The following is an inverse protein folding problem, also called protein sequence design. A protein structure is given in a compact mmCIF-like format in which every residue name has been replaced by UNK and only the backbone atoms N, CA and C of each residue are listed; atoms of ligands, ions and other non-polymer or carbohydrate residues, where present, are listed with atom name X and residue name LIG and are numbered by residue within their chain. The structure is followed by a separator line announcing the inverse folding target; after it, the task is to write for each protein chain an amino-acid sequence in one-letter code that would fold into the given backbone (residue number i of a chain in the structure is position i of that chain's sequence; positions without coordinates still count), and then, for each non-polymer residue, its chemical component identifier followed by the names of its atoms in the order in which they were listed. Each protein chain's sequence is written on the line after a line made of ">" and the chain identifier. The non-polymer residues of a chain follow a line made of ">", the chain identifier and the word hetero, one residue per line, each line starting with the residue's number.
data_IF_175589368559
#
_entry.id   IF_175589368559
#
_cell.length_a   1.000
_cell.length_b   1.000
_cell.length_c   1.000
_cell.angle_alpha   90.00
_cell.angle_beta   90.00
_cell.angle_gamma   90.00
#
_symmetry.space_group_name_H-M   'P 1'
#
loop_
_entity.id
_entity.type
_entity.pdbx_description
1 polymer ?
#
# COMPACT_ATOMS: atom_id res chain seq x y z
N UNK A 1 58.80 -46.79 40.95
CA UNK A 1 58.72 -44.81 40.52
C UNK A 1 58.21 -44.88 39.17
N UNK A 2 57.28 -44.71 38.25
CA UNK A 2 57.31 -43.88 37.36
C UNK A 2 56.38 -42.20 37.06
N UNK A 3 57.98 -41.97 36.31
CA UNK A 3 57.25 -40.26 35.98
C UNK A 3 55.93 -39.87 35.15
N UNK A 4 55.28 -39.16 36.04
CA UNK A 4 53.89 -38.42 34.89
C UNK A 4 54.59 -37.68 34.11
N UNK A 5 54.28 -38.04 32.61
CA UNK A 5 54.52 -36.55 31.81
C UNK A 5 53.41 -35.48 31.91
N UNK A 6 53.70 -34.41 32.70
CA UNK A 6 52.29 -33.27 32.26
C UNK A 6 52.68 -32.71 30.69
N UNK A 7 51.64 -33.13 29.90
CA UNK A 7 51.01 -32.55 29.04
C UNK A 7 50.67 -30.97 28.48
N UNK A 8 51.21 -29.98 28.92
CA UNK A 8 51.03 -28.59 28.77
C UNK A 8 50.49 -28.28 27.63
N UNK A 9 49.28 -28.18 27.70
CA UNK A 9 48.28 -27.65 26.58
C UNK A 9 48.72 -26.50 25.78
N UNK A 10 49.84 -26.16 24.78
CA UNK A 10 49.73 -24.48 24.68
C UNK A 10 48.36 -24.04 24.35
N UNK A 11 47.96 -23.31 24.67
CA UNK A 11 46.56 -22.38 24.08
C UNK A 11 47.45 -21.82 23.01
N UNK A 12 47.22 -21.50 21.98
CA UNK A 12 47.63 -21.33 20.93
C UNK A 12 46.55 -19.33 20.65
N UNK A 13 47.46 -18.32 20.67
CA UNK A 13 46.75 -17.07 21.31
C UNK A 13 46.54 -16.65 19.42
N UNK A 14 45.44 -16.03 19.06
CA UNK A 14 44.60 -15.37 17.61
C UNK A 14 45.91 -14.61 17.07
N UNK A 15 45.92 -15.03 15.81
CA UNK A 15 47.21 -13.94 15.08
C UNK A 15 46.53 -12.37 14.84
N UNK A 16 46.91 -11.52 14.60
CA UNK A 16 46.05 -10.54 14.22
C UNK A 16 45.62 -10.39 13.15
N UNK A 17 45.91 -10.97 12.12
CA UNK A 17 44.87 -11.25 10.97
C UNK A 17 43.80 -11.91 10.86
N UNK A 18 43.86 -12.60 12.04
CA UNK A 18 42.25 -13.93 12.15
C UNK A 18 41.53 -12.54 13.21
N UNK A 19 42.27 -11.73 14.15
CA UNK A 19 41.54 -11.33 14.56
C UNK A 19 40.91 -9.98 13.84
N UNK A 20 41.39 -9.48 12.77
CA UNK A 20 41.24 -8.36 11.73
C UNK A 20 39.97 -9.15 11.16
N UNK A 21 39.72 -10.47 10.35
CA UNK A 21 38.75 -10.80 9.74
C UNK A 21 37.44 -11.04 10.96
N UNK A 22 37.63 -11.70 11.68
CA UNK A 22 36.57 -11.42 12.82
C UNK A 22 35.88 -9.86 13.25
N UNK A 23 36.34 -8.99 13.08
CA UNK A 23 35.54 -8.23 13.61
C UNK A 23 35.12 -7.45 12.08
N UNK A 24 35.89 -8.26 10.88
CA UNK A 24 34.81 -7.46 9.81
C UNK A 24 33.99 -8.13 9.50
N UNK A 25 33.95 -9.64 9.59
CA UNK A 25 33.29 -10.70 9.55
C UNK A 25 31.58 -9.87 10.35
N UNK A 26 32.27 -9.45 11.78
CA UNK A 26 30.90 -9.03 12.88
C UNK A 26 30.34 -7.78 12.61
N UNK A 27 31.61 -6.80 11.76
CA UNK A 27 30.82 -5.54 11.71
C UNK A 27 29.80 -5.33 10.07
N UNK A 28 30.42 -6.91 9.03
CA UNK A 28 29.23 -6.82 7.86
C UNK A 28 28.06 -7.39 8.68
N UNK A 29 27.69 -8.47 9.11
CA UNK A 29 26.66 -9.18 9.63
C UNK A 29 25.84 -8.20 10.46
N UNK A 30 26.88 -7.03 11.51
CA UNK A 30 26.48 -6.00 12.02
C UNK A 30 25.60 -5.06 11.19
N UNK A 31 26.36 -5.00 10.35
CA UNK A 31 25.51 -4.03 9.28
C UNK A 31 24.20 -4.64 8.41
N UNK A 32 24.43 -5.72 8.90
CA UNK A 32 22.94 -6.29 8.24
C UNK A 32 22.04 -6.20 8.87
N UNK A 33 22.28 -6.77 10.18
CA UNK A 33 21.49 -6.70 11.50
C UNK A 33 20.90 -5.39 11.92
N UNK A 34 22.04 -4.45 11.61
CA UNK A 34 21.37 -2.67 12.49
C UNK A 34 20.95 -1.86 11.61
N UNK A 35 20.71 -2.65 9.87
CA UNK A 35 19.84 -2.21 9.36
C UNK A 35 18.32 -2.53 9.32
N UNK A 36 18.11 -3.29 10.23
CA UNK A 36 16.59 -3.93 11.14
C UNK A 36 16.41 -3.47 12.30
N UNK A 37 16.06 -2.25 12.50
CA UNK A 37 15.68 -1.36 13.76
C UNK A 37 16.16 -0.43 14.04
N UNK A 38 16.18 0.67 12.82
CA UNK A 38 15.52 1.94 13.74
C UNK A 38 14.27 2.34 13.09
N UNK A 39 12.78 2.25 14.08
CA UNK A 39 13.55 3.00 15.54
C UNK A 39 13.48 4.80 15.57
N UNK A 40 12.87 4.94 14.19
CA UNK A 40 12.51 6.53 14.00
C UNK A 40 10.95 7.13 13.58
N UNK A 41 10.42 7.40 14.51
CA UNK A 41 9.24 8.26 14.20
C UNK A 41 9.15 9.27 12.74
N UNK A 42 10.31 9.15 12.16
CA UNK A 42 10.47 9.73 10.85
C UNK A 42 9.86 8.43 9.52
N UNK A 43 10.08 7.59 10.05
CA UNK A 43 9.28 6.91 8.48
C UNK A 43 7.90 6.61 8.66
N UNK A 44 7.03 6.87 9.54
CA UNK A 44 6.03 7.14 9.75
C UNK A 44 5.32 8.54 9.25
N UNK A 45 5.93 9.50 9.29
CA UNK A 45 5.56 10.66 8.53
C UNK A 45 5.65 10.58 7.43
N UNK A 46 7.12 10.05 6.77
CA UNK A 46 7.93 9.92 5.60
C UNK A 46 6.50 9.22 4.74
N UNK A 47 6.29 7.97 5.11
CA UNK A 47 4.92 7.25 4.72
C UNK A 47 3.41 8.39 4.45
N UNK A 48 3.38 9.26 5.28
CA UNK A 48 2.38 9.84 4.97
C UNK A 48 2.57 11.17 4.59
N UNK A 49 3.78 11.64 4.28
CA UNK A 49 4.33 12.63 3.02
C UNK A 49 3.79 12.23 1.64
N UNK A 50 4.43 10.88 1.99
CA UNK A 50 4.38 10.47 0.19
C UNK A 50 3.40 9.83 -0.57
N UNK A 51 2.18 8.87 0.78
CA UNK A 51 0.73 8.82 0.28
C UNK A 51 0.31 10.49 0.24
N UNK A 52 -0.05 11.29 0.92
CA UNK A 52 -0.42 12.21 0.69
C UNK A 52 0.54 12.89 -0.56
N UNK A 53 1.25 12.79 -1.42
CA UNK A 53 1.73 13.26 -2.47
C UNK A 53 0.87 12.56 -3.45
N UNK A 54 1.02 11.59 -3.44
CA UNK A 54 0.83 10.47 -4.40
C UNK A 54 -0.93 10.94 -4.77
N UNK A 55 -1.40 11.44 -3.71
CA UNK A 55 -3.06 11.80 -3.92
C UNK A 55 -3.49 12.91 -4.66
N UNK A 56 -2.00 13.82 -4.50
CA UNK A 56 -2.30 15.32 -4.99
C UNK A 56 -1.93 14.95 -6.50
N UNK A 57 -0.96 14.23 -6.76
CA UNK A 57 -0.48 13.54 -7.99
C UNK A 57 -1.98 12.95 -9.01
N UNK A 58 -2.66 12.55 -8.41
CA UNK A 58 -3.50 11.22 -8.88
C UNK A 58 -4.47 12.49 -8.80
N UNK A 59 -4.86 13.55 -8.28
CA UNK A 59 -5.27 14.82 -8.53
C UNK A 59 -5.15 15.76 -9.28
N UNK A 60 -3.69 15.87 -9.63
CA UNK A 60 -3.43 16.91 -10.59
C UNK A 60 -3.74 16.19 -12.33
N UNK A 61 -3.34 14.66 -12.24
CA UNK A 61 -3.72 14.05 -12.99
C UNK A 61 -5.32 14.22 -13.78
N UNK A 62 -6.34 14.27 -12.80
CA UNK A 62 -7.74 14.79 -12.70
C UNK A 62 -7.77 15.60 -13.25
N UNK A 63 -7.53 17.03 -13.45
CA UNK A 63 -7.17 18.15 -13.19
C UNK A 63 -7.23 18.39 -14.89
N UNK A 64 -5.96 17.50 -14.96
CA UNK A 64 -5.43 17.78 -16.47
C UNK A 64 -6.15 17.08 -17.62
N UNK A 65 -7.35 16.01 -16.90
CA UNK A 65 -8.33 15.47 -17.81
C UNK A 65 -7.41 14.22 -18.71
N UNK A 66 -6.56 13.78 -18.18
CA UNK A 66 -5.17 13.03 -18.86
C UNK A 66 -5.94 11.81 -18.36
N UNK A 67 -6.40 11.16 -19.72
CA UNK A 67 -7.10 9.31 -19.58
C UNK A 67 -5.94 8.69 -19.67
N UNK A 68 -6.24 7.27 -19.62
CA UNK A 68 -5.02 6.07 -20.18
C UNK A 68 -4.74 6.28 -21.72
N UNK A 69 -5.34 6.67 -22.26
CA UNK A 69 -4.49 7.03 -24.15
C UNK A 69 -3.48 7.83 -23.89
N UNK A 70 -3.12 8.82 -23.06
CA UNK A 70 -2.48 10.01 -23.05
C UNK A 70 -2.88 11.26 -24.50
N UNK A 71 -3.20 10.70 -25.07
CA UNK A 71 -3.73 11.76 -26.38
C UNK A 71 -5.13 12.26 -25.95
N UNK A 72 -5.17 13.66 -26.30
CA UNK A 72 -6.07 14.60 -26.32
C UNK A 72 -7.59 14.14 -26.23
N UNK A 73 -8.86 14.64 -24.88
CA UNK A 73 -10.11 13.95 -24.72
C UNK A 73 -10.04 12.81 -24.21
N UNK A 74 -10.28 12.48 -22.68
CA UNK A 74 -10.64 11.19 -22.49
C UNK A 74 -12.03 11.41 -21.61
N UNK A 75 -12.42 10.19 -21.88
CA UNK A 75 -13.82 9.55 -21.42
C UNK A 75 -14.21 8.77 -20.43
N UNK A 76 -14.99 8.96 -19.50
CA UNK A 76 -15.22 8.56 -18.48
C UNK A 76 -13.98 8.00 -17.20
N UNK A 77 -12.95 9.27 -17.14
CA UNK A 77 -11.32 8.95 -17.02
C UNK A 77 -11.76 8.99 -15.07
N UNK A 78 -11.31 7.97 -15.04
CA UNK A 78 -11.32 7.59 -13.29
C UNK A 78 -9.76 7.49 -13.56
N UNK A 79 -9.56 8.33 -11.49
CA UNK A 79 -8.17 7.73 -11.31
C UNK A 79 -7.70 7.81 -10.08
N UNK A 80 -7.11 6.56 -9.51
CA UNK A 80 -6.81 5.63 -8.71
C UNK A 80 -5.71 5.74 -7.66
N UNK A 81 -5.59 5.60 -6.76
CA UNK A 81 -4.84 5.15 -5.81
C UNK A 81 -5.07 3.86 -5.41
N UNK A 82 -4.17 3.19 -5.55
CA UNK A 82 -4.42 1.98 -5.30
C UNK A 82 -3.46 1.10 -4.30
N UNK A 83 -4.02 0.60 -3.16
CA UNK A 83 -3.44 -0.31 -2.14
C UNK A 83 -3.25 -1.81 -2.34
N UNK A 84 -1.87 -2.26 -2.28
CA UNK A 84 -2.29 -3.50 -2.61
C UNK A 84 -2.62 -4.78 -1.47
N UNK A 85 -3.20 -5.73 -1.73
CA UNK A 85 -4.30 -6.88 -1.03
C UNK A 85 -3.74 -7.67 -1.52
N UNK A 86 -2.81 -8.46 -1.01
CA UNK A 86 -1.84 -9.38 -1.31
C UNK A 86 -2.08 -10.15 -0.30
N UNK A 87 -2.15 -11.06 0.76
CA UNK A 87 -1.97 -11.46 1.83
C UNK A 87 -1.22 -12.59 1.70
N UNK A 88 -0.65 -13.27 0.21
CA UNK A 88 0.35 -14.07 -0.17
C UNK A 88 1.59 -13.79 0.12
N UNK A 89 1.36 -12.63 -0.26
CA UNK A 89 2.95 -11.89 -0.15
C UNK A 89 2.94 -10.86 0.99
N UNK A 90 3.76 -11.16 1.98
CA UNK A 90 3.43 -10.37 3.16
C UNK A 90 4.57 -9.00 2.75
N UNK A 91 5.75 -9.00 2.21
CA UNK A 91 6.57 -8.46 2.39
C UNK A 91 5.76 -7.17 1.16
N UNK A 92 5.00 -7.56 0.29
CA UNK A 92 4.24 -6.32 -0.41
C UNK A 92 3.20 -5.82 -0.23
N UNK A 93 1.73 -6.80 1.09
CA UNK A 93 0.94 -7.03 1.30
C UNK A 93 0.82 -5.47 2.30
N UNK A 94 0.13 -4.46 1.75
CA UNK A 94 -0.25 -3.33 2.41
C UNK A 94 1.01 -2.24 2.59
N UNK A 95 1.96 -2.92 1.75
CA UNK A 95 3.16 -1.80 2.22
C UNK A 95 3.42 -1.39 0.95
N UNK A 96 3.04 -1.63 -0.30
CA UNK A 96 2.85 -1.38 -1.80
C UNK A 96 1.73 -0.51 -2.40
N UNK A 97 2.04 0.67 -2.92
CA UNK A 97 0.89 1.03 -3.79
C UNK A 97 1.28 1.60 -5.27
N UNK A 98 0.45 2.60 -5.65
CA UNK A 98 0.76 2.82 -6.86
C UNK A 98 -0.62 4.08 -7.64
N UNK A 99 -0.22 4.47 -8.54
CA UNK A 99 -1.15 5.47 -9.07
C UNK A 99 -1.18 4.33 -10.65
N UNK A 100 -2.86 4.44 -11.21
CA UNK A 100 -3.15 4.19 -12.19
C UNK A 100 -4.35 4.78 -12.59
N UNK A 101 -4.79 5.54 -13.78
CA UNK A 101 -5.62 6.29 -14.60
C UNK A 101 -6.41 4.94 -15.79
N UNK A 102 -7.33 5.32 -15.52
CA UNK A 102 -8.23 4.69 -16.92
C UNK A 102 -9.32 5.62 -17.54
N UNK A 103 -9.57 5.07 -18.92
CA UNK A 103 -10.37 6.11 -19.40
C UNK A 103 -11.13 4.70 -20.49
N UNK A 104 -11.98 5.15 -21.28
CA UNK A 104 -12.69 5.02 -22.08
C UNK A 104 -11.62 5.24 -23.95
N UNK A 105 -11.26 3.68 -24.38
CA UNK A 105 -10.49 3.86 -25.59
C UNK A 105 -11.25 3.83 -26.78
N UNK A 106 -11.21 4.89 -27.78
CA UNK A 106 -11.90 5.03 -28.57
C UNK A 106 -11.37 4.64 -29.96
N UNK A 107 -10.07 4.46 -29.95
CA UNK A 107 -9.67 3.99 -30.59
C UNK A 107 -10.01 2.27 -31.36
N UNK A 108 -10.50 1.63 -30.78
CA UNK A 108 -11.11 0.56 -30.49
C UNK A 108 -12.58 0.20 -31.05
N UNK A 109 -13.67 1.19 -31.07
CA UNK A 109 -14.41 1.61 -30.92
C UNK A 109 -14.97 1.79 -32.44
N UNK A 110 -16.46 0.96 -32.78
CA UNK A 110 -16.77 0.97 -33.68
C UNK A 110 -17.92 2.40 -34.26
N UNK A 111 -17.71 2.44 -35.36
CA UNK A 111 -18.63 3.99 -35.49
C UNK A 111 -19.61 4.01 -35.55
N UNK A 112 -20.09 5.32 -34.61
CA UNK A 112 -21.79 5.13 -33.99
C UNK A 112 -21.61 5.10 -32.76
N UNK A 113 -20.97 4.98 -31.87
CA UNK A 113 -20.98 4.40 -30.71
C UNK A 113 -21.05 5.55 -30.12
N UNK A 114 -21.56 5.79 -28.80
CA UNK A 114 -21.05 7.30 -28.00
C UNK A 114 -19.85 6.47 -27.26
N UNK A 115 -18.98 7.16 -27.18
CA UNK A 115 -17.88 6.77 -25.83
C UNK A 115 -18.62 7.33 -24.54
N UNK A 116 -19.18 8.46 -24.21
CA UNK A 116 -19.90 8.37 -22.70
C UNK A 116 -20.58 7.56 -22.00
N UNK A 117 -21.37 6.55 -23.35
CA UNK A 117 -22.05 5.59 -22.72
C UNK A 117 -21.33 4.39 -22.36
N UNK A 118 -20.27 4.31 -22.35
CA UNK A 118 -19.28 3.30 -21.35
C UNK A 118 -18.69 3.46 -20.53
N UNK A 119 -19.76 2.92 -19.26
CA UNK A 119 -19.56 3.41 -17.75
C UNK A 119 -18.88 2.27 -17.10
N UNK A 120 -18.90 1.09 -17.94
CA UNK A 120 -18.23 -0.23 -16.83
C UNK A 120 -16.86 0.12 -16.89
N UNK A 121 -16.20 -0.14 -15.89
CA UNK A 121 -14.51 -0.38 -16.07
C UNK A 121 -14.12 -1.70 -16.37
N UNK A 122 -15.22 -2.69 -16.43
CA UNK A 122 -14.72 -4.24 -16.85
C UNK A 122 -14.90 -4.23 -18.43
N UNK A 123 -15.83 -3.48 -19.03
CA UNK A 123 -15.93 -3.02 -21.02
C UNK A 123 -14.80 -3.24 -20.88
N UNK A 124 -14.25 -4.15 -22.39
CA UNK A 124 -13.13 -4.18 -23.02
C UNK A 124 -12.62 -3.04 -23.44
N UNK A 125 -13.10 -2.08 -23.88
CA UNK A 125 -12.73 -0.20 -24.26
C UNK A 125 -12.50 0.17 -23.49
N UNK A 126 -12.73 0.15 -22.07
CA UNK A 126 -12.09 0.61 -20.93
C UNK A 126 -10.66 0.20 -20.74
N UNK A 127 -10.09 1.14 -20.68
CA UNK A 127 -8.25 0.23 -20.55
C UNK A 127 -7.89 1.20 -19.42
N UNK A 128 -6.84 0.79 -18.85
CA UNK A 128 -6.38 1.33 -17.78
C UNK A 128 -4.64 1.32 -17.59
N UNK A 129 -3.76 1.89 -16.98
CA UNK A 129 -2.25 2.23 -17.01
C UNK A 129 -2.02 2.79 -16.11
N UNK A 130 -0.54 2.16 -15.65
CA UNK A 130 0.09 2.77 -14.43
C UNK A 130 1.28 4.06 -15.01
N UNK A 131 1.09 5.24 -14.71
CA UNK A 131 2.03 6.42 -15.26
C UNK A 131 3.12 6.08 -14.68
N UNK A 132 3.47 5.85 -13.43
CA UNK A 132 4.93 5.30 -12.43
C UNK A 132 5.04 3.83 -11.97
N UNK A 133 6.06 3.46 -11.83
CA UNK A 133 6.15 2.26 -11.29
C UNK A 133 5.56 2.32 -9.94
N UNK A 134 5.33 0.81 -9.18
CA UNK A 134 4.80 0.83 -7.84
C UNK A 134 5.51 1.37 -6.77
N UNK A 135 5.35 2.15 -5.91
CA UNK A 135 6.02 2.41 -4.65
C UNK A 135 5.98 1.71 -3.31
N UNK A 136 6.95 1.59 -2.89
CA UNK A 136 7.05 0.59 -1.44
C UNK A 136 6.73 2.31 -0.47
N UNK A 137 6.07 1.90 0.80
CA UNK A 137 5.84 2.76 2.08
C UNK A 137 7.41 2.49 2.40
N UNK A 138 8.34 3.49 3.73
CA UNK A 138 8.94 3.60 4.20
C UNK A 138 9.24 1.72 5.05
N UNK A 139 10.51 1.41 5.52
CA UNK A 139 10.62 0.28 5.86
C UNK A 139 9.85 0.17 7.31
N UNK A 140 8.77 -0.81 7.70
CA UNK A 140 7.97 -0.97 8.91
C UNK A 140 6.67 -0.07 8.45
N UNK A 141 6.34 0.89 7.55
CA UNK A 141 5.42 1.25 7.62
C UNK A 141 4.14 0.58 6.86
N UNK A 142 2.84 0.25 7.14
CA UNK A 142 1.96 -0.10 6.32
C UNK A 142 0.93 0.41 6.43
N UNK A 143 -0.23 0.30 5.27
CA UNK A 143 -1.35 0.57 5.79
C UNK A 143 -1.78 -0.36 6.33
N UNK A 144 -2.68 0.50 7.68
CA UNK A 144 -3.74 -0.63 8.48
C UNK A 144 -4.98 -0.67 7.59
N UNK A 145 -5.57 -2.10 7.48
CA UNK A 145 -6.67 -2.56 6.61
C UNK A 145 -7.62 -1.52 7.06
N UNK A 146 -8.96 -1.64 6.27
CA UNK A 146 -10.35 -1.55 6.48
C UNK A 146 -10.75 -2.85 7.09
N UNK A 147 -11.71 -1.69 8.23
CA UNK A 147 -11.76 -3.07 9.53
C UNK A 147 -12.64 -4.01 8.76
N UNK A 148 -13.08 -4.41 7.19
CA UNK A 148 -14.31 -5.34 6.79
C UNK A 148 -13.21 -6.10 6.51
N UNK A 149 -11.50 -5.80 6.16
CA UNK A 149 -10.80 -6.82 5.48
C UNK A 149 -10.62 -8.03 6.26
N UNK A 150 -10.90 -9.12 6.17
CA UNK A 150 -10.69 -10.60 6.75
C UNK A 150 -9.35 -11.25 6.78
N UNK A 151 -8.43 -11.01 5.37
CA UNK A 151 -7.22 -11.67 5.13
C UNK A 151 -6.24 -11.08 6.20
N UNK A 152 -6.78 -9.68 6.96
CA UNK A 152 -5.45 -9.05 7.96
C UNK A 152 -6.00 -9.21 8.82
N UNK A 153 -5.22 -9.48 10.07
CA UNK A 153 -5.71 -9.25 11.83
C UNK A 153 -4.71 -8.40 11.82
N UNK A 154 -4.95 -7.35 12.62
CA UNK A 154 -4.57 -6.36 13.24
C UNK A 154 -3.73 -6.80 14.91
N UNK A 155 -3.07 -6.82 15.06
CA UNK A 155 -2.39 -7.03 16.47
C UNK A 155 -2.09 -6.19 16.85
N UNK A 156 -3.10 -5.85 18.74
CA UNK A 156 -2.36 -4.77 19.02
C UNK A 156 -1.19 -5.10 19.66
N UNK A 157 -1.26 -3.50 20.18
CA UNK A 157 0.42 -3.65 20.84
C UNK A 157 0.49 -4.05 22.44
N UNK A 158 1.58 -4.98 22.56
CA UNK A 158 1.89 -5.76 24.31
C UNK A 158 1.57 -4.47 25.09
N UNK A 159 0.56 -4.92 26.15
CA UNK A 159 0.08 -4.41 27.19
C UNK A 159 -1.44 -2.89 26.81
N UNK A 160 -1.71 -3.39 25.31
CA UNK A 160 -2.81 -2.20 25.24
C UNK A 160 -4.25 -3.12 26.09
N UNK A 161 -4.71 -2.23 26.75
CA UNK A 161 -5.71 -2.84 27.25
C UNK A 161 -7.25 -1.87 26.77
N UNK A 162 -6.92 -1.38 26.32
CA UNK A 162 -7.94 -0.01 25.66
C UNK A 162 -8.92 -0.71 24.06
N UNK A 163 -10.47 -0.01 24.06
CA UNK A 163 -10.93 -0.25 22.66
C UNK A 163 -10.16 -0.05 21.49
N UNK A 164 -9.94 -0.34 20.55
CA UNK A 164 -9.55 -0.25 18.98
C UNK A 164 -10.34 0.04 18.40
N UNK A 165 -10.94 1.25 18.42
CA UNK A 165 -11.98 1.74 17.53
C UNK A 165 -10.81 3.13 16.88
N UNK A 166 -11.63 3.64 15.55
CA UNK A 166 -11.39 4.60 14.91
C UNK A 166 -9.40 4.29 14.16
N UNK A 167 -9.27 3.20 14.61
CA UNK A 167 -7.59 2.97 14.08
C UNK A 167 -7.81 1.97 12.97
N UNK A 168 -8.36 1.91 12.44
CA UNK A 168 -8.88 0.93 10.81
C UNK A 168 -8.89 2.02 9.47
N UNK A 169 -8.03 1.83 8.95
CA UNK A 169 -8.32 2.68 7.38
C UNK A 169 -10.07 2.50 7.05
N UNK A 170 -10.69 3.75 6.57
CA UNK A 170 -12.06 4.02 5.94
C UNK A 170 -11.75 3.99 4.66
N UNK A 171 -12.32 3.25 3.77
CA UNK A 171 -12.54 3.81 2.54
C UNK A 171 -14.00 3.44 1.74
N UNK A 172 -15.09 4.37 1.39
CA UNK A 172 -16.29 5.05 1.31
C UNK A 172 -16.14 4.03 -0.21
N UNK A 173 -17.73 3.40 0.07
CA UNK A 173 -17.71 3.12 -1.19
C UNK A 173 -18.15 4.04 -2.77
N UNK A 174 -18.25 3.64 -3.64
CA UNK A 174 -18.12 4.59 -4.91
C UNK A 174 -19.03 5.62 -5.14
N UNK A 175 -19.39 6.64 -5.27
CA UNK A 175 -20.75 7.29 -5.36
C UNK A 175 -21.67 7.27 -7.03
N UNK A 176 -20.79 6.74 -8.24
CA UNK A 176 -21.02 6.55 -9.33
C UNK A 176 -21.93 5.13 -9.41
N UNK A 177 -22.41 4.54 -8.71
CA UNK A 177 -23.14 3.15 -8.67
C UNK A 177 -22.66 2.44 -10.13
N UNK A 178 -21.16 2.45 -10.15
CA UNK A 178 -20.14 1.43 -10.75
C UNK A 178 -20.87 0.03 -10.39
N UNK A 179 -20.86 -0.67 -11.53
CA UNK A 179 -20.91 -2.07 -11.42
C UNK A 179 -20.27 -3.12 -10.60
N UNK A 180 -20.43 -3.75 -10.17
CA UNK A 180 -19.41 -4.38 -9.08
C UNK A 180 -19.27 -5.72 -10.14
N UNK A 181 -18.38 -6.50 -10.41
CA UNK A 181 -17.44 -7.55 -10.88
C UNK A 181 -16.93 -8.30 -10.54
N UNK A 182 -15.99 -9.31 -11.38
CA UNK A 182 -15.52 -10.40 -10.54
C UNK A 182 -13.53 -9.50 -10.84
N UNK A 183 -13.11 -8.43 -11.34
CA UNK A 183 -12.35 -7.36 -11.74
C UNK A 183 -12.32 -6.32 -10.79
N UNK A 184 -13.52 -5.69 -10.44
CA UNK A 184 -13.64 -4.52 -10.33
C UNK A 184 -15.08 -4.25 -9.07
N UNK A 185 -14.82 -4.19 -8.00
CA UNK A 185 -15.97 -3.72 -7.25
C UNK A 185 -15.81 -2.66 -6.22
N UNK A 186 -16.66 -1.67 -6.50
CA UNK A 186 -17.38 -0.21 -5.97
C UNK A 186 -17.28 0.18 -4.30
N UNK A 187 -17.75 -1.20 -3.73
CA UNK A 187 -18.30 -0.91 -2.52
C UNK A 187 -16.93 -1.02 -1.70
N UNK A 188 -17.73 -1.06 -0.12
CA UNK A 188 -16.98 -0.44 0.68
C UNK A 188 -15.91 -1.67 1.38
N UNK A 189 -14.76 -1.52 1.64
CA UNK A 189 -13.51 -0.80 0.90
C UNK A 189 -14.33 -1.24 -0.55
N UNK A 190 -13.70 -0.48 -1.81
CA UNK A 190 -13.90 -0.46 -3.22
C UNK A 190 -12.16 -1.78 -3.54
N UNK A 191 -12.36 -1.92 -4.63
CA UNK A 191 -11.10 -3.05 -4.93
C UNK A 191 -11.48 -3.06 -6.40
N UNK A 192 -9.71 -3.08 -6.96
CA UNK A 192 -10.19 -3.83 -8.28
C UNK A 192 -8.50 -4.39 -8.42
N UNK A 193 -8.65 -5.48 -9.34
CA UNK A 193 -7.76 -6.48 -9.72
C UNK A 193 -6.84 -5.76 -10.52
N UNK A 194 -5.15 -5.54 -10.45
CA UNK A 194 -4.25 -5.17 -11.23
C UNK A 194 -3.16 -6.01 -11.24
N UNK A 195 -2.77 -5.91 -12.22
CA UNK A 195 -0.94 -5.87 -12.39
C UNK A 195 0.02 -5.62 -11.40
N UNK A 196 0.40 -6.87 -10.51
CA UNK A 196 0.97 -5.91 -9.48
C UNK A 196 2.61 -5.12 -10.07
N UNK A 197 3.18 -5.15 -10.94
CA UNK A 197 4.31 -4.35 -11.38
C UNK A 197 3.51 -3.37 -12.15
N UNK A 198 2.38 -2.78 -12.72
CA UNK A 198 1.71 -1.77 -13.28
C UNK A 198 2.03 -2.17 -14.29
N UNK A 199 0.74 -1.32 -15.24
CA UNK A 199 0.82 -1.81 -16.95
C UNK A 199 1.03 -0.47 -17.40
N UNK A 200 2.37 -0.52 -18.23
CA UNK A 200 2.65 0.75 -18.78
C UNK A 200 1.63 0.93 -20.27
N UNK A 201 1.56 0.27 -20.77
CA UNK A 201 0.37 0.31 -21.88
C UNK A 201 -1.03 0.08 -21.48
N UNK A 202 -2.27 0.64 -22.12
CA UNK A 202 -3.10 0.67 -21.78
C UNK A 202 -3.82 -0.71 -21.88
N UNK A 203 -4.12 -1.32 -20.80
CA UNK A 203 -5.02 -2.38 -20.85
C UNK A 203 -6.18 -2.47 -19.91
N UNK A 204 -6.98 -3.42 -20.59
CA UNK A 204 -8.48 -3.88 -19.65
C UNK A 204 -7.96 -4.60 -18.72
N UNK A 205 -9.27 -4.41 -17.96
CA UNK A 205 -9.37 -5.02 -16.75
C UNK A 205 -9.56 -6.43 -17.01
N UNK A 206 -10.05 -7.09 -17.85
CA UNK A 206 -10.09 -8.67 -18.02
C UNK A 206 -8.70 -9.33 -18.21
N UNK A 207 -8.00 -8.47 -19.59
CA UNK A 207 -6.48 -8.79 -19.89
C UNK A 207 -5.52 -9.04 -18.66
N UNK A 208 -5.90 -8.18 -17.91
CA UNK A 208 -4.29 -8.41 -16.44
C UNK A 208 -4.27 -9.96 -16.02
N UNK A 209 -5.35 -10.62 -16.15
CA UNK A 209 -5.18 -12.11 -15.27
C UNK A 209 -3.65 -12.24 -15.92
N UNK A 210 -3.71 -12.26 -17.44
CA UNK A 210 -2.19 -12.66 -18.06
C UNK A 210 -0.98 -11.74 -17.18
N UNK A 211 -0.88 -10.60 -16.77
CA UNK A 211 0.20 -9.80 -16.20
C UNK A 211 0.59 -9.67 -14.93
N UNK A 212 -0.26 -10.88 -13.69
CA UNK A 212 0.13 -10.77 -12.66
C UNK A 212 -0.56 -10.38 -12.02
N UNK A 213 -1.78 -9.87 -11.85
CA UNK A 213 -3.16 -9.47 -11.56
C UNK A 213 -3.54 -9.65 -9.99
N UNK A 214 -2.81 -8.90 -9.02
CA UNK A 214 -3.25 -8.96 -7.71
C UNK A 214 -4.83 -8.00 -7.23
N UNK A 215 -5.02 -7.99 -6.07
CA UNK A 215 -6.20 -7.63 -5.41
C UNK A 215 -5.77 -6.17 -5.31
N UNK A 216 -6.27 -5.09 -4.97
CA UNK A 216 -5.56 -3.97 -4.78
C UNK A 216 -6.94 -3.22 -3.80
N UNK A 217 -7.11 -2.40 -3.12
CA UNK A 217 -7.85 -1.40 -2.64
C UNK A 217 -7.78 -0.28 -3.35
N UNK A 218 -8.50 0.73 -3.36
CA UNK A 218 -8.88 1.81 -4.36
C UNK A 218 -8.96 3.41 -3.78
N UNK A 219 -8.45 4.27 -3.90
CA UNK A 219 -9.13 5.54 -3.35
C UNK A 219 -9.08 6.52 -4.81
N UNK A 220 -10.29 7.14 -5.35
CA UNK A 220 -10.99 7.40 -6.95
C UNK A 220 -11.11 8.70 -6.73
N UNK A 221 -10.39 9.44 -7.63
CA UNK A 221 -10.69 11.06 -8.21
C UNK A 221 -11.42 10.87 -8.99
N UNK A 222 -12.75 11.73 -9.47
CA UNK A 222 -13.14 12.29 -10.54
C UNK A 222 -12.36 13.17 -11.35
N UNK A 223 -12.93 13.16 -12.47
CA UNK A 223 -12.82 14.17 -13.54
C UNK A 223 -13.19 15.50 -12.65
N UNK A 224 -12.12 16.26 -12.41
CA UNK A 224 -12.04 17.65 -11.68
C UNK A 224 -11.55 17.32 -10.06
N UNK A 225 -10.77 16.11 -9.63
CA UNK A 225 -9.98 16.06 -8.86
C UNK A 225 -10.96 16.51 -7.55
N UNK A 226 -11.91 16.25 -7.30
CA UNK A 226 -12.62 15.08 -6.55
C UNK A 226 -13.08 14.56 -6.15
N UNK A 227 -13.56 14.22 -4.86
CA UNK A 227 -13.26 12.66 -3.97
C UNK A 227 -14.41 11.83 -5.07
N UNK A 228 -14.48 11.00 -5.33
CA UNK A 228 -15.40 10.08 -6.30
C UNK A 228 -16.50 9.04 -5.06
N UNK A 229 -16.07 9.45 -3.56
CA UNK A 229 -16.50 8.57 -2.42
C UNK A 229 -17.70 9.21 -1.77
N UNK A 230 -18.77 8.27 -1.37
CA UNK A 230 -19.71 8.23 -0.79
C UNK A 230 -19.60 7.87 0.68
N UNK A 231 -19.66 8.82 1.66
CA UNK A 231 -18.74 8.80 2.74
C UNK A 231 -17.49 9.48 3.04
N UNK A 232 -16.55 9.11 4.03
CA UNK A 232 -15.43 9.32 4.38
C UNK A 232 -14.40 8.56 4.01
N UNK A 233 -13.27 9.29 3.48
CA UNK A 233 -12.21 8.32 2.90
C UNK A 233 -10.56 8.58 3.97
N UNK A 234 -10.54 8.25 4.94
CA UNK A 234 -9.09 7.64 5.94
C UNK A 234 -7.94 6.74 5.73
N UNK A 235 -7.08 7.06 5.40
CA UNK A 235 -6.26 5.90 5.14
C UNK A 235 -5.13 5.89 6.57
N UNK A 236 -5.38 4.74 7.27
CA UNK A 236 -4.34 4.99 8.86
C UNK A 236 -3.22 3.95 8.24
N UNK A 237 -2.04 4.66 8.49
CA UNK A 237 -1.12 3.77 8.61
C UNK A 237 0.18 3.99 9.68
N UNK A 238 0.27 2.67 10.13
CA UNK A 238 0.90 2.06 11.07
C UNK A 238 2.37 1.83 11.16
N UNK A 239 3.71 2.11 12.02
CA UNK A 239 4.55 1.02 12.49
C UNK A 239 4.39 0.05 12.76
N UNK A 240 4.95 -1.09 12.45
CA UNK A 240 4.68 -2.32 12.54
C UNK A 240 5.41 -3.51 12.01
N UNK A 241 5.21 -4.67 12.09
CA UNK A 241 5.77 -5.89 11.67
C UNK A 241 4.65 -7.06 10.86
N UNK A 242 5.10 -6.94 9.38
CA UNK A 242 3.88 -8.20 9.04
C UNK A 242 4.51 -9.33 8.94
N UNK A 243 3.91 -10.47 9.31
CA UNK A 243 3.80 -11.93 9.34
C UNK A 243 2.87 -12.50 8.58
N UNK A 244 3.67 -13.50 8.10
CA UNK A 244 2.05 -14.64 7.51
C UNK A 244 1.98 -15.35 8.91
N UNK A 245 0.80 -15.92 9.45
CA UNK A 245 0.16 -16.84 10.38
C UNK A 245 0.19 -18.21 9.27
N UNK A 246 1.25 -18.84 9.41
CA UNK A 246 0.70 -20.43 8.81
C UNK A 246 -0.65 -20.92 8.96
N UNK A 247 -0.92 -21.02 10.69
CA UNK A 247 -2.05 -21.56 11.09
C UNK A 247 -3.91 -21.35 10.37
N UNK A 248 -3.65 -19.72 10.26
CA UNK A 248 -4.77 -18.99 9.49
C UNK A 248 -4.90 -18.84 8.40
N UNK A 249 -3.32 -18.69 7.86
CA UNK A 249 -3.39 -17.97 6.39
C UNK A 249 -3.86 -16.79 6.20
N UNK A 250 -3.31 -16.07 7.19
CA UNK A 250 -3.26 -14.67 7.03
C UNK A 250 -2.51 -13.69 8.04
N UNK A 251 -2.37 -12.28 7.07
CA UNK A 251 -1.34 -11.90 7.34
C UNK A 251 -1.52 -10.96 8.46
N UNK A 252 -0.59 -10.68 9.58
CA UNK A 252 -0.73 -10.10 11.11
C UNK A 252 0.21 -9.12 11.26
N UNK A 253 -0.47 -7.89 11.02
CA UNK A 253 0.19 -6.37 11.32
C UNK A 253 0.56 -6.30 13.14
N UNK A 254 1.44 -7.26 13.27
CA UNK A 254 2.07 -6.65 14.86
C UNK A 254 2.31 -5.22 14.93
N UNK A 255 1.39 -4.42 15.74
CA UNK A 255 2.11 -3.32 16.23
C UNK A 255 2.63 -2.75 16.83
N UNK A 256 4.00 -1.87 17.03
CA UNK A 256 5.16 -1.88 17.85
C UNK A 256 4.49 -0.69 19.41
N UNK A 257 3.50 -0.01 18.99
CA UNK A 257 3.13 0.83 19.84
C UNK A 257 1.92 1.76 19.71
N UNK A 258 0.87 1.87 20.41
CA UNK A 258 -0.43 2.89 20.56
C UNK A 258 -0.46 4.25 19.57
N UNK A 259 1.17 5.09 19.81
CA UNK A 259 1.03 5.91 19.41
C UNK A 259 2.07 5.98 18.06
N UNK A 260 2.15 4.75 17.14
CA UNK A 260 2.76 4.63 15.92
C UNK A 260 1.26 4.47 15.26
N UNK A 261 0.52 5.47 15.21
CA UNK A 261 -0.52 5.77 14.00
C UNK A 261 -0.62 7.08 13.54
N UNK A 262 -0.33 7.31 12.19
CA UNK A 262 -0.71 8.32 11.82
C UNK A 262 -1.76 8.10 10.19
N UNK A 263 -2.63 9.06 10.38
CA UNK A 263 -3.63 9.19 9.06
C UNK A 263 -3.47 10.47 8.01
N UNK A 264 -4.42 9.84 7.13
CA UNK A 264 -4.91 10.60 5.85
C UNK A 264 -6.32 10.80 5.72
N UNK A 265 -6.99 12.29 5.91
CA UNK A 265 -8.20 12.42 5.17
C UNK A 265 -7.83 12.72 4.19
N UNK A 266 -8.88 11.95 2.86
CA UNK A 266 -9.39 12.64 1.64
C UNK A 266 -10.75 13.39 1.96
N UNK A 267 -10.63 14.68 1.55
CA UNK A 267 -11.73 15.78 1.91
C UNK A 267 -12.67 15.86 0.55
N UNK A 268 -13.47 16.02 0.36
CA UNK A 268 -14.59 15.98 -0.71
C UNK A 268 -14.08 16.81 -2.04
N UNK A 269 -12.82 17.82 -1.90
CA UNK A 269 -12.29 18.84 -2.58
C UNK A 269 -11.18 18.37 -3.28
N UNK A 270 -10.84 16.59 -2.98
CA UNK A 270 -9.56 15.91 -3.28
C UNK A 270 -8.60 16.52 -2.40
N UNK A 271 -8.34 17.29 -1.45
CA UNK A 271 -7.66 17.83 -0.84
C UNK A 271 -6.98 16.82 0.07
N UNK A 272 -5.57 16.87 0.92
CA UNK A 272 -5.83 15.64 2.21
C UNK A 272 -5.36 16.38 3.37
N UNK A 273 -5.89 16.40 4.46
CA UNK A 273 -5.75 16.16 5.83
C UNK A 273 -4.15 15.12 6.35
N UNK A 274 -3.80 15.91 7.47
CA UNK A 274 -2.71 14.61 7.95
C UNK A 274 -2.88 14.95 9.53
N UNK A 275 -2.83 14.16 9.56
CA UNK A 275 -2.63 13.76 11.16
C UNK A 275 -2.05 12.66 11.92
N UNK A 276 -0.99 12.63 13.08
CA UNK A 276 -0.04 12.07 13.60
C UNK A 276 -0.68 11.75 15.11
N UNK A 277 -2.11 13.09 15.79
CA UNK A 277 -2.70 12.55 16.84
C UNK A 277 -3.50 11.21 17.02
N UNK A 278 -3.42 10.51 18.10
CA UNK A 278 -3.91 9.36 18.49
C UNK A 278 -5.35 9.35 18.67
N UNK A 279 -5.37 10.71 19.23
CA UNK A 279 -6.99 11.52 19.90
C UNK A 279 -7.67 11.63 18.92
N UNK A 280 -7.26 12.13 17.82
CA UNK A 280 -7.52 12.76 16.64
C UNK A 280 -8.40 11.49 15.89
N UNK A 281 -7.84 10.15 16.00
CA UNK A 281 -8.32 8.79 15.26
C UNK A 281 -9.53 8.18 16.13
N UNK A 282 -9.17 8.10 17.75
CA UNK A 282 -9.81 7.69 18.12
C UNK A 282 -11.60 8.39 18.32
N UNK A 283 -11.52 9.95 18.60
CA UNK A 283 -12.39 11.00 18.33
C UNK A 283 -13.19 10.68 16.74
N UNK A 284 -12.80 10.25 15.76
CA UNK A 284 -12.78 10.58 14.32
C UNK A 284 -13.12 11.72 14.20
N UNK A 285 -12.29 12.71 14.70
CA UNK A 285 -11.66 14.61 14.25
C UNK A 285 -11.95 14.72 12.93
N UNK A 286 -11.55 14.19 12.11
CA UNK A 286 -10.66 14.02 10.98
C UNK A 286 -12.46 13.99 10.25
N UNK A 287 -12.63 15.14 9.59
CA UNK A 287 -14.24 15.72 8.59
C UNK A 287 -13.13 15.94 7.35
#
# INVERSE_FOLDING_TARGET
>A
MSPRARLSRARRGFTLIELLVVITIILLISGLFLNMSAGDGGGLMGGQRMVGSSIRSVRAMALMNRGAQGTGVSYNARYRLLILNDPEDPVNHLHKYMIVVGSVDTSTMSAGVDPTTITSTSDSRYKWYSPDAPTLLPSGVYFVPPASDTTTVVNKPPGFTGTWSGRASIIGQIADNATANSNDNPGSPPWMMFASQGVVAPTNLGAMSGLDAKKWYYVELQTGGTSNHLGRVILVLANGVLRLDPASNKVQLDLKNENQLAALSLRPSGDVAMTTDPDELDKNLLK
#
